data_IF_239166949924
#
_entry.id   IF_239166949924
#
_cell.length_a   1.000
_cell.length_b   1.000
_cell.length_c   1.000
_cell.angle_alpha   90.00
_cell.angle_beta   90.00
_cell.angle_gamma   90.00
#
_symmetry.space_group_name_H-M   'P 1'
#
loop_
_entity.id
_entity.type
_entity.pdbx_description
1 polymer ?
#
# COMPACT_ATOMS: atom_id res chain seq x y z
N UNK A 1 19.51 10.55 -7.36
CA UNK A 1 18.35 10.50 -7.54
C UNK A 1 17.71 9.70 -6.53
N UNK A 2 17.18 10.16 -5.37
CA UNK A 2 17.38 8.82 -4.24
C UNK A 2 16.11 9.92 -3.07
N UNK A 3 15.24 11.03 -4.06
CA UNK A 3 14.08 11.55 -3.52
C UNK A 3 12.67 11.30 -3.22
N UNK A 4 12.33 10.05 -4.36
CA UNK A 4 11.00 10.05 -5.23
C UNK A 4 10.74 8.76 -3.83
N UNK A 5 11.86 7.47 -2.88
CA UNK A 5 11.41 6.41 -2.33
C UNK A 5 11.32 7.21 -0.88
N UNK A 6 11.50 7.87 -0.69
CA UNK A 6 11.78 8.38 0.97
C UNK A 6 10.11 8.84 0.83
N UNK A 7 9.51 9.89 -0.12
CA UNK A 7 8.15 10.72 -0.13
C UNK A 7 6.81 9.64 -0.44
N UNK A 8 6.92 7.86 -1.17
CA UNK A 8 6.09 7.27 -1.42
C UNK A 8 5.93 6.53 0.04
N UNK A 9 6.79 5.89 0.80
CA UNK A 9 6.63 5.65 2.52
C UNK A 9 6.27 6.47 3.26
N UNK A 10 6.48 8.01 3.16
CA UNK A 10 5.88 8.39 4.14
C UNK A 10 4.19 9.11 3.54
N UNK A 11 4.21 8.93 2.34
CA UNK A 11 2.53 9.09 2.23
C UNK A 11 1.63 7.39 2.51
N UNK A 12 2.53 6.24 2.64
CA UNK A 12 2.20 5.24 2.71
C UNK A 12 1.57 4.94 4.53
N UNK A 13 2.89 5.58 5.11
CA UNK A 13 2.43 5.83 6.70
C UNK A 13 1.49 6.45 7.10
N UNK A 14 1.20 7.79 6.17
CA UNK A 14 0.05 8.89 6.53
C UNK A 14 -1.44 8.31 6.56
N UNK A 15 -1.43 7.69 4.81
CA UNK A 15 -2.63 6.65 4.94
C UNK A 15 -2.50 5.45 5.66
N UNK A 16 -2.04 4.80 6.42
CA UNK A 16 -2.30 4.26 7.28
C UNK A 16 -2.66 4.62 8.72
N UNK A 17 -2.05 5.90 8.60
CA UNK A 17 -2.52 6.51 10.49
C UNK A 17 -3.37 7.32 10.01
N UNK A 18 -4.41 7.25 9.36
CA UNK A 18 -5.89 7.62 8.98
C UNK A 18 -6.41 6.39 9.60
N UNK A 19 -6.26 5.33 9.59
CA UNK A 19 -6.94 4.57 9.98
C UNK A 19 -7.18 4.46 11.42
N UNK A 20 -8.47 3.57 11.94
CA UNK A 20 -8.72 3.54 13.38
C UNK A 20 -7.54 2.55 14.15
N UNK A 21 -6.99 1.88 13.75
CA UNK A 21 -5.73 1.37 14.31
C UNK A 21 -4.32 2.20 14.29
N UNK A 22 -4.21 3.09 13.34
CA UNK A 22 -3.21 4.00 13.52
C UNK A 22 -1.97 3.70 12.40
N UNK A 23 -1.08 4.01 12.58
CA UNK A 23 0.24 3.79 12.01
C UNK A 23 0.94 4.79 12.13
N UNK A 24 1.33 6.08 13.72
CA UNK A 24 2.05 6.92 13.45
C UNK A 24 3.52 7.40 12.95
N UNK A 25 3.90 8.35 12.92
CA UNK A 25 5.20 9.02 12.44
C UNK A 25 6.06 8.53 13.97
N UNK A 26 7.07 8.01 14.11
CA UNK A 26 8.13 8.08 15.19
C UNK A 26 9.33 8.56 15.03
N UNK A 27 10.02 9.01 15.46
CA UNK A 27 11.18 9.94 15.98
C UNK A 27 12.77 8.60 15.46
N UNK A 28 12.30 7.43 15.95
CA UNK A 28 13.12 6.24 15.22
C UNK A 28 13.06 6.17 13.76
N UNK A 29 12.08 6.44 13.38
CA UNK A 29 11.10 6.18 12.16
C UNK A 29 11.61 4.49 11.71
N UNK A 30 11.22 4.23 12.80
CA UNK A 30 10.92 2.51 12.81
C UNK A 30 9.77 1.92 11.82
N UNK A 31 8.35 3.08 11.72
CA UNK A 31 7.48 2.75 11.40
C UNK A 31 7.76 2.77 9.24
N UNK A 32 8.85 3.45 9.05
CA UNK A 32 9.22 3.72 7.87
C UNK A 32 10.34 2.72 7.16
N UNK A 33 10.94 2.04 7.97
CA UNK A 33 12.13 1.10 7.86
C UNK A 33 10.73 -0.37 7.76
N UNK A 34 9.73 -0.47 8.74
CA UNK A 34 9.17 -1.88 8.37
C UNK A 34 8.15 -1.77 7.06
N UNK A 35 7.95 -0.35 6.72
CA UNK A 35 7.13 -0.44 5.39
C UNK A 35 7.76 -0.60 4.26
N UNK A 36 9.32 -0.41 4.14
CA UNK A 36 10.60 -0.17 3.71
C UNK A 36 10.46 -2.18 3.34
N UNK A 37 10.25 -2.99 4.39
CA UNK A 37 10.75 -4.33 4.76
C UNK A 37 9.18 -4.97 3.82
N UNK A 38 8.40 -4.74 3.95
CA UNK A 38 6.94 -4.93 3.34
C UNK A 38 6.80 -4.61 1.58
N UNK A 39 6.79 -3.52 1.61
CA UNK A 39 6.50 -2.92 0.20
C UNK A 39 7.86 -2.64 -0.78
N UNK A 40 7.64 -2.64 -1.78
CA UNK A 40 9.12 -2.04 -2.74
C UNK A 40 8.26 -0.80 -2.90
N UNK A 41 8.65 -0.22 -3.35
CA UNK A 41 8.30 1.52 -3.42
C UNK A 41 6.56 1.69 -5.05
N UNK A 42 6.76 0.53 -5.84
CA UNK A 42 5.84 0.30 -6.71
C UNK A 42 4.55 -0.35 -5.92
N UNK A 43 5.19 -1.11 -4.66
CA UNK A 43 4.33 -1.69 -3.85
C UNK A 43 3.44 -1.17 -3.03
N UNK A 44 4.46 0.09 -2.61
CA UNK A 44 3.71 1.09 -1.58
C UNK A 44 2.82 2.43 -2.39
N UNK A 45 3.15 2.72 -3.35
CA UNK A 45 2.12 3.56 -4.63
C UNK A 45 1.45 2.77 -4.45
N UNK A 46 0.83 1.94 -5.27
CA UNK A 46 -0.13 0.68 -5.47
C UNK A 46 -1.18 1.22 -4.13
N UNK A 47 -0.31 0.62 -2.69
CA UNK A 47 -1.03 0.73 -1.46
C UNK A 47 -1.76 2.04 -0.71
N UNK A 48 -1.06 3.23 -1.54
CA UNK A 48 -1.92 4.03 -1.00
C UNK A 48 -3.22 4.22 -2.10
N UNK A 49 -3.49 3.78 -3.09
CA UNK A 49 -4.30 4.05 -3.55
C UNK A 49 -5.64 2.84 -3.47
N UNK A 50 -5.56 1.99 -2.80
CA UNK A 50 -6.37 0.56 -2.66
C UNK A 50 -7.20 0.59 -1.61
N UNK A 51 -8.58 0.46 -1.03
CA UNK A 51 -9.16 0.12 -0.03
C UNK A 51 -8.62 -0.28 0.62
N UNK A 52 -7.80 -0.11 2.01
CA UNK A 52 -7.80 -0.59 3.16
C UNK A 52 -8.88 -0.54 4.19
N UNK A 53 -9.65 -2.05 4.23
CA UNK A 53 -10.59 -2.12 4.71
C UNK A 53 -10.41 -2.15 6.41
N UNK A 54 -10.80 -2.07 7.49
CA UNK A 54 -11.13 -2.10 9.06
C UNK A 54 -12.24 -3.51 8.99
N UNK A 55 -12.17 -4.06 10.46
CA UNK A 55 -12.72 -5.06 10.78
C UNK A 55 -13.74 -4.08 11.14
N UNK A 56 -14.51 -4.35 10.70
CA UNK A 56 -16.17 -3.56 11.00
C UNK A 56 -16.81 -2.63 9.45
N UNK A 57 -15.98 -2.61 8.63
CA UNK A 57 -16.40 -2.05 7.45
C UNK A 57 -17.80 -3.34 6.66
N UNK A 58 -18.09 -3.05 5.67
CA UNK A 58 -18.88 -4.15 4.80
C UNK A 58 -18.07 -4.04 3.90
N UNK A 59 -17.61 -3.08 3.10
CA UNK A 59 -16.60 -3.51 2.28
C UNK A 59 -14.94 -3.63 2.61
N UNK A 60 -14.51 -4.79 2.68
CA UNK A 60 -13.28 -5.26 2.94
C UNK A 60 -12.41 -5.72 1.86
N UNK A 61 -13.00 -6.31 0.59
CA UNK A 61 -12.38 -6.67 -0.12
C UNK A 61 -12.62 -6.12 -1.43
N UNK A 62 -11.59 -6.24 -2.34
CA UNK A 62 -11.74 -5.53 -3.70
C UNK A 62 -11.48 -6.99 -4.48
N UNK A 63 -12.56 -6.40 -5.65
CA UNK A 63 -11.69 -7.09 -7.01
C UNK A 63 -10.37 -6.42 -7.90
N UNK A 64 -10.22 -7.26 -8.72
CA UNK A 64 -9.12 -6.74 -9.26
C UNK A 64 -9.06 -6.02 -10.76
N UNK A 65 -10.14 -5.90 -11.40
CA UNK A 65 -10.73 -4.96 -12.03
C UNK A 65 -10.89 -3.68 -11.09
N UNK A 66 -11.73 -3.27 -9.91
CA UNK A 66 -12.01 -2.06 -8.89
C UNK A 66 -9.99 -2.06 -8.49
N UNK A 67 -9.59 -2.36 -8.17
CA UNK A 67 -7.85 -1.85 -7.52
C UNK A 67 -7.50 -1.61 -9.12
N UNK A 68 -7.51 -1.84 -10.39
CA UNK A 68 -7.11 -1.57 -11.30
C UNK A 68 -7.65 -0.36 -11.85
N UNK A 69 -8.48 0.13 -11.67
CA UNK A 69 -9.34 1.76 -11.97
C UNK A 69 -8.85 2.36 -10.61
N UNK A 70 -8.41 1.92 -9.76
CA UNK A 70 -7.96 2.87 -9.45
C UNK A 70 -6.29 3.48 -9.10
N UNK A 71 -5.49 2.68 -9.68
CA UNK A 71 -4.09 2.78 -9.62
C UNK A 71 -3.73 2.70 -11.06
N UNK A 72 -4.60 2.54 -12.30
CA UNK A 72 -4.39 3.09 -13.77
C UNK A 72 -3.49 4.05 -14.03
N UNK A 73 -3.79 5.36 -12.92
CA UNK A 73 -3.22 6.74 -13.35
C UNK A 73 -1.47 6.38 -12.72
N UNK A 74 -0.93 5.60 -12.46
CA UNK A 74 0.01 4.86 -12.39
C UNK A 74 1.28 4.56 -13.53
N UNK A 75 0.17 4.01 -14.40
CA UNK A 75 0.94 3.73 -15.72
C UNK A 75 1.27 2.04 -16.00
N UNK A 76 0.72 1.09 -14.66
CA UNK A 76 0.64 -0.18 -14.98
C UNK A 76 -0.27 -0.78 -15.73
N UNK A 77 0.07 -1.82 -16.13
CA UNK A 77 -0.88 -3.28 -17.06
C UNK A 77 -1.68 -3.42 -15.95
N UNK A 78 -2.75 -3.94 -15.85
CA UNK A 78 -3.81 -5.10 -15.08
C UNK A 78 -2.88 -5.98 -15.02
N UNK A 79 -1.97 -6.72 -15.64
CA UNK A 79 -0.99 -8.02 -15.42
C UNK A 79 0.22 -7.65 -14.22
N UNK A 80 0.61 -6.30 -14.10
CA UNK A 80 1.75 -5.77 -13.58
C UNK A 80 1.02 -5.61 -12.08
N UNK A 81 -0.24 -4.90 -12.33
CA UNK A 81 -0.93 -4.83 -10.42
C UNK A 81 -1.23 -6.01 -9.92
N UNK A 82 -1.60 -6.99 -10.88
CA UNK A 82 -1.81 -8.46 -10.23
C UNK A 82 -0.43 -8.95 -9.48
N UNK A 83 0.89 -8.87 -10.60
CA UNK A 83 1.66 -9.57 -9.74
C UNK A 83 2.39 -8.92 -8.84
N UNK A 84 2.07 -7.36 -8.53
CA UNK A 84 2.51 -6.43 -7.66
C UNK A 84 1.20 -6.96 -6.52
N UNK A 85 0.06 -7.11 -6.70
CA UNK A 85 -0.54 -7.84 -5.10
C UNK A 85 -0.44 -9.04 -4.85
N UNK A 86 -0.06 -10.02 -5.68
CA UNK A 86 0.16 -11.71 -5.53
C UNK A 86 2.03 -11.38 -4.52
N UNK A 87 2.88 -10.10 -4.93
CA UNK A 87 4.20 -10.25 -4.59
C UNK A 87 3.87 -9.56 -2.85
N UNK A 88 2.76 -8.82 -3.00
CA UNK A 88 3.06 -8.23 -1.55
C UNK A 88 1.41 -9.55 -0.29
N UNK A 89 0.74 -9.97 -0.86
CA UNK A 89 -0.19 -11.06 -0.29
C UNK A 89 1.21 -12.28 0.21
N UNK A 90 2.27 -12.83 -0.48
CA UNK A 90 3.20 -13.80 -0.37
C UNK A 90 4.32 -13.08 0.91
N UNK A 91 3.76 -12.08 0.72
CA UNK A 91 4.48 -11.40 2.42
C UNK A 91 4.10 -10.78 3.53
N UNK A 92 2.74 -11.41 3.48
CA UNK A 92 1.65 -11.05 4.38
C UNK A 92 1.27 -9.56 4.66
N UNK A 93 1.36 -8.83 3.16
CA UNK A 93 1.47 -7.29 3.61
C UNK A 93 0.21 -7.11 3.19
N UNK A 94 -0.72 -7.91 2.40
CA UNK A 94 -2.27 -7.61 2.58
C UNK A 94 -2.60 -9.40 2.39
N UNK A 95 -3.84 -9.27 2.53
CA UNK A 95 -4.86 -10.37 2.72
C UNK A 95 -5.69 -10.58 1.09
N UNK A 96 -5.46 -11.39 0.65
CA UNK A 96 -5.38 -11.67 -0.82
C UNK A 96 -6.54 -13.11 -0.98
#
# INVERSE_FOLDING_TARGET
MLRISIDVYRRLQEHFDSFPLRFPSTESRLEIRLLKKLFTPEEAEIATLIKCGYLGSLDTYETLEEIFSHVKCLGYTKEEVEKHLDNMAKKGAIYG
#
